data_IF_163919178779
#
_entry.id   IF_163919178779
#
_cell.length_a   1.000
_cell.length_b   1.000
_cell.length_c   1.000
_cell.angle_alpha   90.00
_cell.angle_beta   90.00
_cell.angle_gamma   90.00
#
_symmetry.space_group_name_H-M   'P 1'
#
loop_
_entity.id
_entity.type
_entity.pdbx_description
1 polymer ?
#
# COMPACT_ATOMS: atom_id res chain seq x y z
N UNK A 1 -23.97 -16.21 25.32
CA UNK A 1 -22.95 -15.64 25.88
C UNK A 1 -22.26 -14.94 24.96
N UNK A 2 -21.92 -13.50 24.16
CA UNK A 2 -21.54 -12.77 23.27
C UNK A 2 -20.10 -13.19 23.83
N UNK A 3 -19.22 -13.48 23.16
CA UNK A 3 -17.85 -13.74 23.58
C UNK A 3 -17.35 -12.19 23.45
N UNK A 4 -16.77 -11.30 23.95
CA UNK A 4 -16.52 -10.58 23.29
C UNK A 4 -14.79 -10.25 23.15
N UNK A 5 -14.46 -10.39 21.63
CA UNK A 5 -12.83 -10.16 20.90
C UNK A 5 -12.01 -8.99 21.77
N UNK A 6 -11.02 -9.54 22.32
CA UNK A 6 -10.26 -8.40 22.78
C UNK A 6 -8.66 -8.24 21.75
N UNK A 7 -8.65 -7.06 22.21
CA UNK A 7 -7.53 -6.43 21.09
C UNK A 7 -6.68 -5.62 21.66
N UNK A 8 -5.53 -6.03 21.10
CA UNK A 8 -4.23 -5.57 22.05
C UNK A 8 -3.65 -4.26 20.81
N UNK A 9 -3.43 -3.06 20.89
CA UNK A 9 -2.64 -2.50 19.65
C UNK A 9 -1.39 -1.81 20.28
N UNK A 10 -0.36 -2.16 19.03
CA UNK A 10 0.55 -1.50 19.06
C UNK A 10 1.20 -0.58 18.62
N UNK A 11 1.41 0.77 18.70
CA UNK A 11 1.88 1.92 17.94
C UNK A 11 2.80 2.17 18.06
N UNK A 12 3.34 3.64 17.22
CA UNK A 12 4.49 4.34 17.36
C UNK A 12 3.91 5.63 18.03
N UNK A 13 4.63 6.33 19.11
CA UNK A 13 4.38 7.32 19.92
C UNK A 13 5.65 7.83 19.11
N UNK A 14 5.33 9.55 19.01
CA UNK A 14 6.11 10.75 18.66
C UNK A 14 7.68 10.65 19.75
N UNK A 15 8.92 9.92 19.25
CA UNK A 15 9.99 10.40 19.83
C UNK A 15 9.97 9.01 20.54
N UNK A 16 9.10 8.19 21.04
CA UNK A 16 9.16 7.29 22.07
C UNK A 16 8.73 5.50 21.94
N UNK A 17 9.57 4.97 21.40
CA UNK A 17 9.55 4.13 20.85
C UNK A 17 10.11 2.60 22.19
N UNK A 18 9.60 1.36 22.28
CA UNK A 18 8.99 0.74 20.93
C UNK A 18 7.50 0.23 20.59
N UNK A 19 7.17 0.82 22.16
CA UNK A 19 5.58 0.64 22.30
C UNK A 19 4.84 1.53 22.95
N UNK A 20 3.30 1.94 21.83
CA UNK A 20 2.35 2.35 23.10
C UNK A 20 1.48 1.42 23.11
N UNK A 21 1.25 1.42 24.56
CA UNK A 21 0.08 0.72 25.08
C UNK A 21 -1.64 1.12 24.34
N UNK A 22 -2.46 0.44 24.00
CA UNK A 22 -4.09 0.62 23.69
C UNK A 22 -4.40 1.95 24.26
N UNK A 23 -4.20 2.37 26.14
CA UNK A 23 -4.62 3.57 26.12
C UNK A 23 -3.75 4.97 25.36
N UNK A 24 -2.46 4.81 24.97
CA UNK A 24 -1.50 5.75 24.03
C UNK A 24 -2.52 5.93 22.82
N UNK A 25 -2.91 4.85 22.45
CA UNK A 25 -3.33 4.90 21.01
C UNK A 25 -4.72 5.27 20.72
N UNK A 26 -5.28 5.20 22.04
CA UNK A 26 -6.59 6.07 22.37
C UNK A 26 -6.82 7.50 22.02
N UNK A 27 -5.83 7.85 23.08
CA UNK A 27 -5.61 9.46 23.12
C UNK A 27 -4.92 10.14 22.12
N UNK A 28 -4.36 9.32 21.18
CA UNK A 28 -3.62 9.94 20.01
C UNK A 28 -3.51 9.34 18.97
N UNK A 29 -4.88 8.70 18.64
CA UNK A 29 -5.59 8.05 16.91
C UNK A 29 -6.02 8.86 16.89
N UNK A 30 -6.18 8.79 15.25
CA UNK A 30 -6.67 9.61 14.07
C UNK A 30 -8.78 9.43 14.91
N UNK A 31 -9.12 10.53 15.50
CA UNK A 31 -10.84 10.76 15.75
C UNK A 31 -11.60 9.47 15.26
N UNK A 32 -11.50 9.36 13.94
CA UNK A 32 -12.90 9.02 12.79
C UNK A 32 -12.50 7.27 13.15
N UNK A 33 -10.89 7.03 12.97
CA UNK A 33 -10.48 5.75 13.26
C UNK A 33 -11.48 4.85 14.77
N UNK A 34 -10.90 5.83 15.64
CA UNK A 34 -11.38 5.95 17.23
C UNK A 34 -12.48 5.69 17.18
N UNK A 35 -13.10 6.71 16.59
CA UNK A 35 -14.72 6.57 16.48
C UNK A 35 -15.44 4.86 16.10
N UNK A 36 -14.64 4.59 14.86
CA UNK A 36 -15.03 3.42 14.08
C UNK A 36 -14.73 1.98 14.95
N UNK A 37 -13.80 2.03 15.80
CA UNK A 37 -13.43 1.14 16.45
C UNK A 37 -14.01 0.75 17.96
N UNK A 38 -14.75 2.19 18.33
CA UNK A 38 -15.53 2.20 19.83
C UNK A 38 -17.02 1.51 19.40
N UNK A 39 -17.57 1.96 17.86
CA UNK A 39 -18.64 1.09 17.60
C UNK A 39 -18.69 0.11 17.35
N UNK A 40 -17.92 -0.47 17.35
CA UNK A 40 -17.81 -2.58 17.25
C UNK A 40 -18.30 -2.93 19.01
N UNK A 41 -19.40 -3.12 19.06
CA UNK A 41 -19.61 -3.54 20.50
C UNK A 41 -19.06 -4.78 20.94
N UNK A 42 -18.65 -5.76 20.31
CA UNK A 42 -18.15 -6.98 20.02
C UNK A 42 -16.58 -7.00 20.26
N UNK A 43 -15.90 -5.62 20.09
CA UNK A 43 -14.61 -5.76 20.48
C UNK A 43 -14.10 -4.42 21.35
N UNK A 44 -13.30 -5.17 22.38
CA UNK A 44 -12.81 -4.50 23.79
C UNK A 44 -11.44 -4.64 23.59
N UNK A 45 -10.97 -3.58 24.26
CA UNK A 45 -9.73 -2.53 23.75
C UNK A 45 -8.80 -3.54 25.32
N UNK A 46 -7.78 -4.14 25.53
CA UNK A 46 -7.58 -4.57 26.53
C UNK A 46 -5.69 -3.82 26.48
N UNK A 47 -5.11 -4.12 27.70
CA UNK A 47 -3.93 -3.18 27.88
C UNK A 47 -2.91 -4.35 28.53
N UNK A 48 -3.12 -5.44 28.12
CA UNK A 48 -2.55 -6.70 28.19
C UNK A 48 -2.23 -7.71 27.00
N UNK A 49 -1.20 -7.99 26.57
CA UNK A 49 -1.07 -8.57 25.23
C UNK A 49 -1.38 -10.13 25.80
N UNK A 50 -1.07 -10.60 26.95
CA UNK A 50 -1.55 -12.12 27.62
C UNK A 50 -3.28 -12.14 27.02
N UNK A 51 -3.87 -11.25 27.76
CA UNK A 51 -5.66 -10.72 27.75
C UNK A 51 -5.93 -10.84 26.14
N UNK A 52 -5.55 -10.65 25.19
CA UNK A 52 -6.07 -10.05 23.87
C UNK A 52 -5.94 -11.73 22.84
N UNK A 53 -7.02 -11.34 22.09
CA UNK A 53 -7.33 -12.33 20.99
C UNK A 53 -6.65 -12.14 19.96
N UNK A 54 -6.04 -10.51 19.48
CA UNK A 54 -5.54 -10.02 18.25
C UNK A 54 -4.54 -8.78 19.28
N UNK A 55 -3.66 -9.23 18.55
CA UNK A 55 -2.68 -8.16 18.59
C UNK A 55 -2.25 -7.43 17.06
N UNK A 56 -2.62 -6.14 17.13
CA UNK A 56 -2.52 -5.03 15.84
C UNK A 56 -1.73 -4.21 15.90
N UNK A 57 -0.49 -4.12 15.05
CA UNK A 57 0.25 -3.21 15.10
C UNK A 57 -0.04 -2.17 13.50
N UNK A 58 0.25 -1.36 14.64
CA UNK A 58 -0.28 0.23 13.46
C UNK A 58 0.90 0.81 13.56
N UNK A 59 2.29 0.39 13.00
CA UNK A 59 3.53 0.66 12.74
C UNK A 59 3.39 0.49 11.22
N UNK A 60 4.34 1.74 10.27
CA UNK A 60 4.69 1.96 9.38
C UNK A 60 6.09 0.95 8.73
N UNK A 61 5.86 -0.16 8.17
CA UNK A 61 7.92 -0.54 7.53
C UNK A 61 8.47 0.36 7.53
N UNK A 62 8.59 1.61 6.20
CA UNK A 62 9.04 2.88 5.65
C UNK A 62 9.36 3.60 6.91
N UNK A 63 9.29 3.73 8.30
CA UNK A 63 9.24 4.51 8.81
C UNK A 63 9.70 3.50 10.91
N UNK A 64 9.66 2.41 10.72
CA UNK A 64 9.96 1.71 11.73
C UNK A 64 11.30 1.12 11.33
N UNK A 65 12.45 1.23 12.46
CA UNK A 65 14.09 0.86 11.74
C UNK A 65 13.76 -0.86 12.62
N UNK A 66 15.27 -0.98 11.99
CA UNK A 66 15.36 -2.81 12.30
C UNK A 66 15.18 -2.93 13.63
N UNK A 67 15.65 -2.08 14.66
CA UNK A 67 15.94 -2.22 16.36
C UNK A 67 14.90 -1.84 16.97
N UNK A 68 13.93 -1.34 16.27
CA UNK A 68 12.24 -1.04 16.38
C UNK A 68 11.50 -2.49 16.50
N UNK A 69 12.01 -3.24 15.12
CA UNK A 69 11.57 -4.27 14.46
C UNK A 69 11.49 -5.00 15.14
N UNK A 70 13.23 -5.91 15.57
CA UNK A 70 13.48 -6.50 16.50
C UNK A 70 12.83 -6.50 18.07
N UNK A 71 12.65 -5.93 18.72
CA UNK A 71 12.07 -4.98 19.78
C UNK A 71 10.87 -5.79 19.72
N UNK A 72 10.17 -5.31 19.10
CA UNK A 72 8.32 -5.36 18.57
C UNK A 72 8.52 -7.29 18.54
N UNK A 73 9.25 -7.72 17.83
CA UNK A 73 8.84 -9.15 17.48
C UNK A 73 9.51 -9.73 18.74
N UNK A 74 10.25 -9.43 19.68
CA UNK A 74 10.79 -10.03 21.04
C UNK A 74 9.41 -10.36 21.95
N UNK A 75 8.88 -9.18 21.82
CA UNK A 75 7.69 -9.03 22.85
C UNK A 75 6.19 -9.46 22.04
N UNK A 76 6.28 -9.92 20.95
CA UNK A 76 5.35 -10.90 20.23
C UNK A 76 5.33 -12.54 19.82
N UNK A 77 6.81 -12.89 20.11
CA UNK A 77 7.07 -13.93 18.82
C UNK A 77 6.37 -15.14 19.62
N UNK A 78 6.09 -15.05 21.42
CA UNK A 78 5.93 -16.41 21.98
C UNK A 78 4.02 -16.25 21.72
N UNK A 79 3.12 -14.94 21.28
CA UNK A 79 1.99 -15.11 20.96
C UNK A 79 1.35 -15.20 19.89
N UNK A 80 2.49 -15.29 18.70
CA UNK A 80 1.84 -15.82 17.26
C UNK A 80 0.84 -17.02 17.12
N UNK A 81 1.59 -18.11 17.67
CA UNK A 81 0.98 -19.73 17.89
C UNK A 81 -0.73 -19.24 18.24
N UNK A 82 -0.70 -18.51 19.26
CA UNK A 82 -2.36 -18.51 19.89
C UNK A 82 -3.28 -17.10 19.66
N UNK A 83 -2.58 -16.08 18.88
CA UNK A 83 -3.09 -14.93 18.66
C UNK A 83 -3.25 -14.77 16.92
N UNK A 84 -3.91 -13.97 16.64
CA UNK A 84 -4.32 -13.53 15.30
C UNK A 84 -3.38 -11.97 15.59
N UNK A 85 -2.34 -11.92 14.91
CA UNK A 85 -1.61 -11.02 14.46
C UNK A 85 -1.58 -10.45 13.30
N UNK A 86 -2.21 -8.73 13.51
CA UNK A 86 -2.45 -8.46 12.55
C UNK A 86 -1.00 -7.52 12.08
N UNK A 87 -0.56 -6.80 10.33
CA UNK A 87 0.53 -6.41 10.44
C UNK A 87 1.86 -6.38 11.05
N UNK A 88 1.90 -8.13 11.04
CA UNK A 88 3.19 -8.43 11.91
C UNK A 88 4.50 -7.74 11.38
N UNK A 89 5.12 -7.85 12.43
CA UNK A 89 6.65 -6.85 12.09
C UNK A 89 7.44 -7.78 11.17
N UNK A 90 7.17 -9.24 11.22
CA UNK A 90 8.08 -10.06 10.60
C UNK A 90 8.16 -10.04 8.87
N UNK A 91 7.00 -9.67 8.53
CA UNK A 91 6.27 -9.58 7.51
C UNK A 91 6.91 -7.72 6.79
N UNK A 92 7.81 -7.06 7.49
CA UNK A 92 7.56 -5.78 7.47
C UNK A 92 8.88 -5.47 6.32
N UNK A 93 9.78 -6.40 6.20
CA UNK A 93 10.94 -6.14 5.26
C UNK A 93 10.30 -6.70 3.92
N UNK A 94 9.25 -7.63 3.75
CA UNK A 94 8.79 -8.33 2.59
C UNK A 94 7.51 -7.17 1.65
N UNK A 95 6.90 -6.15 2.54
CA UNK A 95 6.31 -5.44 2.53
C UNK A 95 7.05 -4.07 1.67
N UNK A 96 7.90 -4.01 2.45
CA UNK A 96 8.76 -2.17 2.36
C UNK A 96 9.61 -2.39 1.34
N UNK A 97 10.20 -3.53 0.56
CA UNK A 97 11.28 -3.81 -0.01
C UNK A 97 10.88 -4.47 -1.39
N UNK A 98 10.45 -3.70 -2.28
CA UNK A 98 9.94 -4.23 -4.12
C UNK A 98 10.39 -5.29 -4.86
N UNK A 99 12.36 -5.30 -4.39
CA UNK A 99 12.62 -6.45 -4.92
C UNK A 99 12.17 -7.80 -4.25
N UNK A 100 12.35 -7.81 -2.78
CA UNK A 100 11.76 -8.82 -2.56
C UNK A 100 9.86 -9.20 -2.41
N UNK A 101 9.48 -8.60 -2.45
CA UNK A 101 8.17 -8.50 -2.99
C UNK A 101 7.84 -8.91 -4.24
N UNK A 102 8.37 -8.60 -5.03
CA UNK A 102 8.55 -9.00 -6.17
C UNK A 102 9.28 -10.48 -6.31
N UNK A 103 10.22 -10.84 -6.08
CA UNK A 103 10.69 -12.57 -5.67
C UNK A 103 9.52 -13.24 -5.06
N UNK A 104 8.97 -12.41 -4.09
CA UNK A 104 8.19 -13.65 -3.59
C UNK A 104 6.76 -13.94 -4.35
N UNK A 105 6.75 -12.87 -4.97
CA UNK A 105 5.36 -12.92 -6.02
C UNK A 105 5.52 -13.78 -7.56
N UNK A 106 6.95 -13.80 -8.17
CA UNK A 106 7.06 -14.61 -9.16
C UNK A 106 7.20 -15.89 -8.29
N UNK A 107 7.69 -16.24 -7.05
CA UNK A 107 7.79 -17.24 -6.84
C UNK A 107 6.84 -18.49 -6.77
N UNK A 108 5.54 -17.17 -6.46
CA UNK A 108 4.01 -18.15 -5.72
C UNK A 108 2.84 -17.19 -7.27
N UNK A 109 3.47 -17.90 -8.39
CA UNK A 109 3.03 -16.75 -9.57
C UNK A 109 1.45 -15.75 -9.45
N UNK A 110 2.25 -14.67 -8.87
CA UNK A 110 1.38 -13.75 -8.68
C UNK A 110 2.41 -12.82 -9.83
N UNK A 111 1.77 -12.14 -10.94
CA UNK A 111 2.12 -11.28 -11.84
C UNK A 111 2.71 -10.18 -11.17
N UNK A 112 3.67 -9.71 -11.40
CA UNK A 112 4.43 -8.11 -11.25
C UNK A 112 5.64 -7.83 -12.49
N UNK A 113 5.75 -6.64 -12.22
CA UNK A 113 6.63 -5.91 -13.29
C UNK A 113 7.77 -6.61 -13.27
N UNK A 114 8.53 -6.87 -14.69
CA UNK A 114 9.78 -7.40 -14.25
C UNK A 114 10.87 -6.36 -13.83
N UNK A 115 11.58 -6.83 -13.21
CA UNK A 115 12.75 -5.85 -12.79
C UNK A 115 14.53 -6.40 -12.65
N UNK A 116 15.13 -5.68 -11.80
CA UNK A 116 16.68 -6.06 -11.45
C UNK A 116 17.01 -4.92 -10.87
N UNK A 117 17.45 -5.33 -9.53
CA UNK A 117 18.10 -4.82 -8.52
C UNK A 117 20.09 -4.62 -8.88
N UNK A 118 19.68 -2.85 -8.74
CA UNK A 118 21.53 -2.24 -9.50
C UNK A 118 22.05 -2.10 -8.35
N UNK A 119 23.39 -2.48 -8.59
CA UNK A 119 24.38 -1.71 -7.22
C UNK A 119 25.05 -0.48 -7.55
N UNK A 120 24.99 0.23 -6.32
CA UNK A 120 24.50 1.35 -6.28
C UNK A 120 26.26 2.05 -6.13
N UNK A 121 27.27 0.88 -5.99
CA UNK A 121 29.05 1.16 -5.80
C UNK A 121 29.15 0.58 -6.90
N UNK A 122 28.61 -0.18 -8.04
CA UNK A 122 29.13 -0.54 -9.53
C UNK A 122 28.23 0.16 -11.01
N UNK A 123 28.80 1.61 -11.37
CA UNK A 123 27.23 2.21 -12.25
C UNK A 123 27.78 1.60 -13.47
N UNK A 124 29.20 0.77 -13.77
CA UNK A 124 29.15 0.26 -15.05
C UNK A 124 27.87 -1.06 -14.89
N UNK A 125 28.47 -2.08 -13.96
CA UNK A 125 26.92 -3.44 -14.14
C UNK A 125 25.76 -2.30 -13.87
N UNK A 126 25.45 -1.62 -13.50
CA UNK A 126 24.27 -1.09 -13.30
C UNK A 126 23.66 -0.18 -14.35
N UNK A 127 24.56 -0.02 -15.61
CA UNK A 127 24.29 0.40 -17.02
C UNK A 127 23.76 -0.68 -17.88
N UNK A 128 25.12 -1.91 -17.52
CA UNK A 128 24.52 -2.84 -18.95
C UNK A 128 23.32 -3.78 -18.31
N UNK A 129 23.14 -4.13 -17.12
CA UNK A 129 21.47 -4.38 -16.72
C UNK A 129 20.31 -3.01 -17.17
N UNK A 130 20.87 -2.07 -17.04
CA UNK A 130 19.89 -1.11 -17.88
C UNK A 130 19.20 -1.72 -18.92
N UNK A 131 20.66 -1.44 -20.16
CA UNK A 131 20.58 -1.33 -21.32
C UNK A 131 20.35 -2.80 -21.95
N UNK A 132 20.47 -4.04 -21.04
CA UNK A 132 20.10 -5.33 -21.37
C UNK A 132 18.15 -5.26 -20.97
N UNK A 133 17.53 -4.63 -20.10
CA UNK A 133 16.35 -4.25 -19.70
C UNK A 133 15.19 -3.53 -21.14
N UNK A 134 16.35 -2.45 -21.28
CA UNK A 134 15.71 -1.54 -22.53
C UNK A 134 15.96 -2.27 -23.81
N UNK A 135 16.55 -3.62 -23.95
CA UNK A 135 16.23 -4.12 -25.19
C UNK A 135 15.10 -4.74 -25.39
N UNK A 136 14.45 -5.02 -24.14
CA UNK A 136 13.11 -5.80 -24.28
C UNK A 136 11.83 -5.56 -23.97
N UNK A 137 12.35 -3.97 -23.49
CA UNK A 137 11.03 -3.09 -22.61
C UNK A 137 11.02 -1.76 -23.41
N UNK A 138 10.01 -1.43 -23.55
CA UNK A 138 9.91 0.48 -24.70
C UNK A 138 10.37 1.23 -23.38
N UNK A 139 9.98 1.02 -22.22
CA UNK A 139 10.65 1.74 -20.95
C UNK A 139 10.63 1.21 -19.58
N UNK A 140 11.60 1.93 -18.76
CA UNK A 140 11.74 1.20 -17.16
C UNK A 140 11.33 2.52 -16.12
N UNK A 141 11.61 2.49 -15.26
CA UNK A 141 11.75 2.82 -13.88
C UNK A 141 12.39 2.81 -13.44
N UNK A 142 13.71 4.03 -12.74
CA UNK A 142 14.54 3.49 -12.11
C UNK A 142 14.05 4.42 -10.42
N UNK A 143 14.34 3.74 -9.84
CA UNK A 143 13.75 3.92 -8.07
C UNK A 143 14.53 3.82 -6.88
N UNK A 144 14.33 4.35 -6.00
CA UNK A 144 15.03 3.35 -4.89
C UNK A 144 13.54 2.79 -4.37
N UNK A 145 14.32 1.30 -3.60
CA UNK A 145 13.41 -0.11 -3.76
C UNK A 145 12.25 0.53 -2.48
N UNK A 146 12.51 0.80 -1.51
CA UNK A 146 11.35 1.23 -0.34
C UNK A 146 10.72 2.61 0.01
N UNK A 147 10.70 3.23 -1.45
CA UNK A 147 10.37 4.44 -1.20
C UNK A 147 9.04 4.74 -1.90
N UNK A 148 7.90 5.17 -1.42
CA UNK A 148 6.29 5.42 -1.43
C UNK A 148 6.18 6.95 -2.28
N UNK A 149 4.96 6.83 -3.30
CA UNK A 149 4.80 8.10 -3.63
C UNK A 149 5.38 8.48 -4.43
N UNK A 150 6.42 7.74 -5.43
CA UNK A 150 7.05 8.05 -6.97
C UNK A 150 8.17 9.41 -6.32
N UNK A 151 8.38 9.27 -5.16
CA UNK A 151 9.51 9.97 -4.91
C UNK A 151 11.30 9.29 -4.99
N UNK A 152 11.59 9.94 -5.91
CA UNK A 152 12.98 9.63 -6.62
C UNK A 152 12.67 8.11 -7.46
N UNK A 153 11.55 8.75 -8.47
CA UNK A 153 11.57 7.71 -9.57
C UNK A 153 11.70 8.15 -10.61
N UNK A 154 12.37 7.85 -11.74
CA UNK A 154 12.17 8.58 -13.67
C UNK A 154 12.44 7.09 -14.42
N UNK A 155 11.06 7.68 -15.15
CA UNK A 155 10.57 6.84 -16.16
C UNK A 155 12.37 7.62 -17.40
N UNK A 156 12.56 6.14 -18.07
CA UNK A 156 13.88 6.27 -19.16
C UNK A 156 13.50 4.98 -19.96
N UNK A 157 13.98 5.30 -21.21
CA UNK A 157 14.07 4.29 -22.39
C UNK A 157 15.21 4.67 -23.13
N UNK A 158 15.07 3.72 -24.18
CA UNK A 158 16.27 3.31 -25.61
C UNK A 158 17.05 4.86 -25.82
N UNK A 159 15.96 6.23 -25.73
CA UNK A 159 16.62 7.40 -26.34
C UNK A 159 17.42 8.23 -25.32
N UNK A 160 17.33 7.71 -23.83
CA UNK A 160 18.29 8.22 -22.84
C UNK A 160 19.46 8.10 -23.10
N UNK A 161 20.20 9.02 -23.18
CA UNK A 161 21.86 9.71 -23.38
C UNK A 161 22.45 8.64 -22.14
N UNK A 162 23.49 7.77 -22.12
CA UNK A 162 24.28 6.75 -20.90
C UNK A 162 25.10 8.21 -19.89
N UNK A 163 25.05 9.08 -20.62
CA UNK A 163 25.26 9.92 -19.77
C UNK A 163 24.18 10.64 -18.15
N UNK A 164 23.21 10.91 -19.09
CA UNK A 164 22.25 11.06 -17.85
C UNK A 164 21.41 9.72 -17.21
N UNK A 165 21.90 8.71 -18.04
CA UNK A 165 21.61 7.23 -16.95
C UNK A 165 22.97 7.63 -15.88
N UNK A 166 24.12 7.99 -15.84
CA UNK A 166 25.36 7.72 -15.19
C UNK A 166 24.65 9.27 -13.71
N UNK A 167 24.33 10.47 -14.40
CA UNK A 167 24.05 11.37 -13.48
C UNK A 167 23.05 10.85 -12.50
N UNK A 168 21.50 10.12 -13.16
CA UNK A 168 20.95 9.46 -12.02
C UNK A 168 20.82 8.85 -11.03
N UNK A 169 21.70 7.55 -11.66
CA UNK A 169 22.65 6.73 -10.79
C UNK A 169 23.27 7.04 -9.54
N UNK A 170 24.20 7.92 -9.91
CA UNK A 170 25.09 8.96 -8.74
C UNK A 170 23.65 9.06 -7.74
N UNK A 171 23.24 9.83 -8.17
CA UNK A 171 22.44 10.54 -7.49
C UNK A 171 21.14 10.08 -6.53
N UNK A 172 21.13 8.67 -7.23
CA UNK A 172 20.39 7.60 -6.25
C UNK A 172 21.30 6.92 -5.64
N UNK A 173 22.08 6.87 -6.01
CA UNK A 173 22.99 6.07 -5.04
C UNK A 173 23.73 7.02 -3.88
N UNK A 174 23.76 7.88 -4.00
CA UNK A 174 23.97 9.12 -3.27
C UNK A 174 22.57 8.57 -2.05
N UNK A 175 21.43 8.68 -2.45
CA UNK A 175 20.38 8.50 -1.50
C UNK A 175 20.24 7.30 -0.62
N UNK A 176 20.68 6.46 -1.55
CA UNK A 176 20.34 4.93 -0.86
C UNK A 176 21.63 4.77 0.33
N UNK A 177 22.58 5.41 0.22
CA UNK A 177 23.97 5.75 1.35
C UNK A 177 22.88 6.33 2.47
N UNK A 178 22.10 7.64 2.37
CA UNK A 178 21.70 8.34 3.23
C UNK A 178 20.52 7.55 4.17
N UNK A 179 19.84 6.64 3.04
CA UNK A 179 18.63 5.77 3.61
C UNK A 179 18.90 4.44 4.65
N UNK A 180 20.39 3.88 4.61
CA UNK A 180 20.74 3.14 4.62
C UNK A 180 20.89 2.84 6.10
N UNK A 181 21.17 4.00 6.76
CA UNK A 181 20.75 4.57 8.61
C UNK A 181 19.63 4.20 9.10
N UNK A 182 18.43 3.77 8.42
CA UNK A 182 17.19 3.85 8.76
C UNK A 182 16.72 2.44 8.84
N UNK A 183 17.27 1.57 7.65
CA UNK A 183 16.95 0.21 7.46
C UNK A 183 18.17 -0.39 6.59
N UNK A 184 18.20 -1.75 6.92
CA UNK A 184 19.43 -2.68 6.60
C UNK A 184 18.99 -2.59 4.88
N UNK A 185 17.79 -3.15 4.45
CA UNK A 185 17.94 -3.62 3.01
C UNK A 185 17.45 -1.95 2.28
N UNK A 186 18.23 -1.46 1.28
CA UNK A 186 17.80 -0.22 0.65
C UNK A 186 18.70 -0.19 -0.43
N UNK A 187 17.99 -0.76 -2.15
CA UNK A 187 18.38 -0.61 -3.26
C UNK A 187 17.98 0.20 -3.80
N UNK A 188 18.97 0.25 -5.68
CA UNK A 188 18.14 0.82 -6.49
C UNK A 188 17.69 0.00 -7.05
N UNK A 189 16.46 -0.24 -7.39
CA UNK A 189 15.72 -0.99 -8.67
C UNK A 189 15.24 -0.27 -10.14
N UNK A 190 15.56 -1.18 -11.36
CA UNK A 190 14.86 -0.80 -12.30
C UNK A 190 13.67 -1.73 -12.58
N UNK A 191 12.66 -1.93 -12.89
CA UNK A 191 11.07 -2.12 -13.06
C UNK A 191 11.01 -1.51 -14.43
N UNK A 192 10.32 -2.65 -15.20
CA UNK A 192 9.42 -2.67 -16.28
C UNK A 192 8.25 -1.50 -16.31
N UNK A 193 8.58 -0.29 -16.92
CA UNK A 193 7.37 0.60 -17.01
C UNK A 193 5.97 -0.30 -17.86
N UNK A 194 5.26 -0.08 -17.05
CA UNK A 194 3.83 -0.82 -17.52
C UNK A 194 2.60 0.54 -18.16
N UNK A 195 2.55 0.65 -19.40
CA UNK A 195 1.25 1.39 -19.61
C UNK A 195 0.26 1.00 -19.77
N UNK A 196 -0.58 1.18 -18.77
CA UNK A 196 -2.27 0.91 -18.17
C UNK A 196 -3.00 1.89 -18.59
N UNK A 197 -2.93 2.94 -19.35
CA UNK A 197 -3.46 3.80 -19.42
C UNK A 197 -3.91 4.64 -21.04
N UNK A 198 -5.07 5.03 -21.24
CA UNK A 198 -5.91 5.53 -22.72
C UNK A 198 -5.59 6.22 -23.30
N UNK A 199 -4.09 6.62 -23.06
CA UNK A 199 -3.63 8.01 -23.61
C UNK A 199 -3.64 8.96 -22.73
N UNK A 200 -4.77 9.53 -22.12
CA UNK A 200 -4.53 10.96 -21.66
C UNK A 200 -4.70 10.41 -19.51
N UNK A 201 -4.79 9.38 -19.39
CA UNK A 201 -4.93 9.10 -18.33
C UNK A 201 -3.81 7.73 -17.85
N UNK A 202 -3.01 7.47 -16.45
CA UNK A 202 -2.46 6.81 -15.90
C UNK A 202 -3.83 6.41 -14.79
N UNK A 203 -4.05 5.07 -14.63
CA UNK A 203 -5.01 4.38 -14.04
C UNK A 203 -4.00 3.73 -12.49
N UNK A 204 -4.27 3.57 -11.31
CA UNK A 204 -3.99 2.93 -10.38
C UNK A 204 -4.80 2.38 -9.37
N UNK A 205 -5.00 1.05 -9.54
CA UNK A 205 -6.03 0.28 -8.81
C UNK A 205 -5.25 0.00 -7.53
N UNK A 206 -6.28 -0.25 -6.86
CA UNK A 206 -5.93 -0.21 -4.83
C UNK A 206 -7.00 -1.17 -4.49
N UNK A 207 -6.97 -2.03 -3.86
CA UNK A 207 -7.84 -3.18 -2.97
C UNK A 207 -6.85 -3.02 -1.73
N UNK A 208 -8.02 -2.49 -0.34
CA UNK A 208 -8.15 -2.72 0.98
C UNK A 208 -7.98 -4.32 1.77
N UNK A 209 -7.44 -4.88 1.90
CA UNK A 209 -7.76 -6.33 2.56
C UNK A 209 -7.13 -6.07 4.10
N UNK A 210 -7.45 -7.14 4.43
CA UNK A 210 -7.75 -7.64 6.00
C UNK A 210 -7.87 -9.23 5.89
N UNK A 211 -6.76 -9.76 6.36
CA UNK A 211 -7.02 -11.31 6.29
C UNK A 211 -7.59 -11.85 4.67
N UNK A 212 -8.05 -12.40 4.58
CA UNK A 212 -8.68 -12.91 3.41
C UNK A 212 -9.97 -12.12 2.63
N UNK A 213 -10.22 -10.78 3.04
CA UNK A 213 -11.11 -10.54 2.73
C UNK A 213 -10.95 -8.76 2.60
N UNK A 214 -11.64 -8.64 1.02
CA UNK A 214 -11.61 -7.32 0.16
C UNK A 214 -12.26 -6.55 0.89
N UNK A 215 -11.90 -5.27 1.69
CA UNK A 215 -12.80 -4.05 3.13
C UNK A 215 -13.01 -2.87 1.71
N UNK A 216 -12.25 -2.52 0.85
CA UNK A 216 -12.60 -1.85 0.37
C UNK A 216 -12.07 -1.79 -1.05
N UNK A 217 -11.95 -1.19 -2.38
CA UNK A 217 -11.29 -1.06 -3.13
C UNK A 217 -11.80 0.42 -4.32
N UNK A 218 -10.70 0.90 -5.09
CA UNK A 218 -10.90 2.36 -6.11
C UNK A 218 -9.92 2.18 -6.80
N UNK A 219 -9.87 2.94 -8.32
CA UNK A 219 -9.26 3.46 -8.88
C UNK A 219 -8.94 4.84 -8.72
N UNK A 220 -7.47 5.19 -8.27
CA UNK A 220 -7.42 6.69 -8.81
C UNK A 220 -6.53 6.48 -10.30
N UNK A 221 -6.99 7.90 -10.61
CA UNK A 221 -6.49 8.39 -12.21
C UNK A 221 -5.83 9.34 -12.35
N UNK A 222 -4.80 10.03 -13.08
CA UNK A 222 -3.56 11.18 -13.03
C UNK A 222 -3.85 11.33 -14.24
N UNK A 223 -3.16 12.88 -14.94
CA UNK A 223 -2.70 12.87 -16.09
C UNK A 223 -1.15 12.77 -16.10
N UNK A 224 -0.32 12.06 -15.19
CA UNK A 224 0.75 11.76 -15.14
C UNK A 224 1.28 10.60 -14.46
N UNK A 225 2.55 10.15 -14.82
CA UNK A 225 3.29 8.98 -14.29
C UNK A 225 2.53 8.62 -12.91
N UNK A 226 3.00 9.73 -12.02
CA UNK A 226 2.57 9.13 -10.99
C UNK A 226 1.11 9.28 -9.98
N UNK A 227 0.47 8.64 -10.08
CA UNK A 227 -0.71 8.77 -9.40
C UNK A 227 -1.05 10.13 -8.67
N UNK A 228 -1.56 10.89 -9.39
CA UNK A 228 -2.60 12.24 -8.03
C UNK A 228 -3.82 12.86 -8.70
N UNK A 229 -4.63 12.84 -8.04
CA UNK A 229 -5.73 12.93 -8.64
C UNK A 229 -6.06 14.91 -8.10
N UNK A 230 -5.48 15.11 -7.23
CA UNK A 230 -5.01 16.90 -6.86
C UNK A 230 -5.18 17.60 -7.81
N UNK A 231 -4.30 17.15 -9.40
CA UNK A 231 -4.41 18.36 -10.21
C UNK A 231 -5.68 17.94 -11.57
N UNK A 232 -7.02 16.90 -11.46
CA UNK A 232 -7.67 16.70 -12.02
C UNK A 232 -8.83 18.13 -12.25
N UNK A 233 -9.42 17.77 -13.32
CA UNK A 233 -10.57 19.11 -13.34
C UNK A 233 -11.72 18.26 -13.82
N UNK A 234 -13.11 19.08 -13.62
CA UNK A 234 -14.20 18.61 -13.76
C UNK A 234 -14.53 17.78 -14.71
N UNK A 235 -14.03 17.88 -16.47
CA UNK A 235 -13.83 17.45 -17.43
C UNK A 235 -13.33 15.47 -16.74
N UNK A 236 -12.55 15.63 -16.51
CA UNK A 236 -12.00 14.01 -15.91
C UNK A 236 -12.59 13.12 -15.54
N UNK A 237 -13.45 13.80 -14.69
CA UNK A 237 -14.78 13.16 -13.78
C UNK A 237 -15.24 11.73 -14.27
N UNK A 238 -15.66 12.10 -15.63
CA UNK A 238 -16.04 10.77 -16.22
C UNK A 238 -15.24 9.70 -16.24
N UNK A 239 -13.96 10.15 -16.69
CA UNK A 239 -13.31 8.69 -16.86
C UNK A 239 -13.28 8.11 -15.29
N UNK A 240 -12.78 9.05 -14.37
CA UNK A 240 -12.86 8.86 -12.87
C UNK A 240 -13.95 7.56 -12.71
N UNK A 241 -15.19 7.97 -13.04
CA UNK A 241 -16.45 7.23 -12.57
C UNK A 241 -16.55 5.82 -13.74
N UNK A 242 -16.20 6.13 -15.26
CA UNK A 242 -15.92 5.09 -16.09
C UNK A 242 -14.87 3.69 -15.34
N UNK A 243 -14.03 4.11 -15.35
CA UNK A 243 -13.09 3.27 -15.01
C UNK A 243 -13.39 2.31 -13.51
N UNK A 244 -13.54 3.04 -12.41
CA UNK A 244 -14.33 2.68 -10.76
C UNK A 244 -15.28 1.90 -10.93
N UNK A 245 -16.40 2.22 -12.53
CA UNK A 245 -17.58 1.28 -12.39
C UNK A 245 -16.98 -0.09 -13.13
N UNK A 246 -16.16 -0.23 -14.18
CA UNK A 246 -15.25 -1.24 -14.69
C UNK A 246 -14.53 -2.28 -13.74
N UNK A 247 -14.10 -1.33 -12.91
CA UNK A 247 -13.27 -1.84 -11.43
C UNK A 247 -14.53 -2.97 -10.69
N UNK A 248 -15.68 -1.75 -10.66
CA UNK A 248 -16.45 -2.66 -9.40
C UNK A 248 -17.22 -4.23 -10.95
N UNK A 249 -17.28 -3.70 -11.52
CA UNK A 249 -17.74 -5.27 -12.59
C UNK A 249 -16.86 -6.09 -12.14
N UNK A 250 -15.40 -6.17 -12.17
CA UNK A 250 -14.53 -7.29 -12.29
C UNK A 250 -14.08 -7.80 -10.96
N UNK A 251 -14.68 -6.78 -9.95
CA UNK A 251 -15.14 -7.41 -8.79
C UNK A 251 -16.04 -8.49 -8.23
N UNK A 252 -16.67 -8.31 -9.34
CA UNK A 252 -18.05 -9.09 -9.09
C UNK A 252 -17.49 -10.80 -8.92
N UNK A 253 -16.29 -10.73 -10.71
CA UNK A 253 -15.42 -12.29 -10.50
C UNK A 253 -14.53 -12.89 -9.26
N UNK A 254 -15.43 -13.89 -9.01
CA UNK A 254 -14.28 -14.68 -7.82
C UNK A 254 -12.91 -15.17 -8.27
N UNK A 255 -12.53 -15.44 -9.46
CA UNK A 255 -11.77 -15.35 -10.25
C UNK A 255 -10.61 -14.47 -10.56
N UNK A 256 -10.95 -13.18 -10.14
CA UNK A 256 -10.54 -11.75 -10.22
C UNK A 256 -10.01 -11.37 -9.03
N UNK A 257 -10.81 -11.63 -7.86
CA UNK A 257 -10.94 -11.39 -6.12
C UNK A 257 -9.62 -12.40 -5.95
N UNK A 258 -9.90 -13.69 -6.42
CA UNK A 258 -8.83 -14.66 -5.57
C UNK A 258 -7.46 -14.54 -6.02
N UNK A 259 -6.77 -13.46 -7.18
CA UNK A 259 -5.73 -13.29 -7.96
C UNK A 259 -4.94 -11.77 -6.89
N UNK A 260 -6.05 -10.91 -6.44
CA UNK A 260 -5.67 -9.84 -5.48
C UNK A 260 -5.47 -10.31 -4.03
N UNK A 261 -6.73 -11.44 -3.73
CA UNK A 261 -6.17 -12.22 -1.70
C UNK A 261 -4.69 -12.69 -2.41
N UNK A 262 -4.80 -13.98 -3.27
CA UNK A 262 -3.40 -14.36 -3.25
C UNK A 262 -1.88 -13.16 -3.46
N UNK A 263 -2.31 -12.25 -4.22
CA UNK A 263 -0.89 -11.52 -3.89
C UNK A 263 -1.02 -11.02 -2.81
N UNK A 264 -1.57 -10.14 -2.08
CA UNK A 264 -1.74 -10.14 -0.46
C UNK A 264 -1.04 -11.37 0.36
N UNK A 265 -1.53 -12.51 0.63
CA UNK A 265 -1.62 -13.58 1.70
C UNK A 265 0.12 -14.26 1.13
N UNK A 266 0.30 -13.85 0.09
CA UNK A 266 2.26 -14.60 0.04
C UNK A 266 3.24 -13.69 0.24
N UNK A 267 2.34 -12.24 0.75
CA UNK A 267 3.14 -11.79 1.67
C UNK A 267 3.05 -11.00 3.09
N UNK A 268 1.54 -10.71 3.35
CA UNK A 268 1.19 -9.98 4.88
C UNK A 268 -0.57 -10.44 4.58
N UNK A 269 -0.90 -10.37 6.11
CA UNK A 269 -2.53 -10.59 6.36
C UNK A 269 -3.30 -8.91 6.00
N UNK A 270 -2.57 -8.50 5.83
CA UNK A 270 -3.09 -6.94 5.76
C UNK A 270 -2.69 -5.80 5.16
N UNK A 271 -3.10 -5.52 3.94
CA UNK A 271 -2.72 -3.89 3.36
C UNK A 271 -3.82 -3.45 2.17
N UNK A 272 -3.16 -2.49 1.60
CA UNK A 272 -3.16 -1.71 0.21
C UNK A 272 -2.71 -2.43 -0.96
N UNK A 273 -3.11 -3.22 -1.82
CA UNK A 273 -2.57 -4.00 -3.04
C UNK A 273 -2.30 -2.32 -4.31
N UNK A 274 -1.58 -2.35 -4.61
CA UNK A 274 -1.63 -1.53 -5.34
C UNK A 274 -1.00 -2.52 -6.89
N UNK A 275 -1.92 -2.16 -7.62
CA UNK A 275 -1.71 -2.77 -8.94
C UNK A 275 -2.38 -1.95 -10.14
N UNK A 276 -2.12 -2.82 -11.25
CA UNK A 276 -2.25 -2.33 -12.44
C UNK A 276 -3.07 -2.97 -13.54
N UNK A 277 -3.66 -2.99 -14.42
CA UNK A 277 -4.63 -3.64 -15.69
C UNK A 277 -3.94 -3.44 -16.85
N UNK A 278 -3.63 -4.95 -17.31
CA UNK A 278 -3.20 -4.91 -18.46
C UNK A 278 -4.54 -6.37 -19.01
N UNK A 279 -5.73 -5.86 -20.40
CA UNK A 279 -6.13 -6.69 -20.95
C UNK A 279 -6.96 -7.46 -19.77
N UNK A 280 -7.55 -7.30 -19.11
CA UNK A 280 -8.53 -7.12 -17.31
C UNK A 280 -7.51 -7.68 -16.64
N UNK A 281 -6.46 -8.25 -16.75
CA UNK A 281 -5.37 -9.08 -15.40
C UNK A 281 -4.55 -8.34 -15.08
N UNK A 282 -4.54 -8.30 -13.63
CA UNK A 282 -3.75 -7.86 -12.74
C UNK A 282 -2.64 -7.69 -12.80
N UNK A 283 -1.71 -6.73 -12.93
CA UNK A 283 0.14 -6.84 -12.33
C UNK A 283 0.46 -5.85 -11.22
N UNK A 284 0.43 -6.72 -10.33
CA UNK A 284 0.70 -6.02 -8.94
C UNK A 284 2.15 -5.18 -8.85
N UNK A 285 1.97 -4.15 -7.87
CA UNK A 285 3.19 -3.02 -7.95
C UNK A 285 4.06 -3.20 -6.70
N UNK A 286 2.86 -3.17 -5.41
CA UNK A 286 2.93 -2.63 -3.72
C UNK A 286 2.49 -3.65 -2.68
N UNK A 287 2.60 -3.58 -2.05
CA UNK A 287 1.77 -3.42 -0.96
C UNK A 287 1.87 -2.15 0.08
N UNK A 288 1.08 -1.41 0.58
CA UNK A 288 1.15 -0.67 1.81
C UNK A 288 0.12 -1.34 2.89
N UNK A 289 0.85 -1.51 4.04
CA UNK A 289 0.37 -2.05 5.05
C UNK A 289 -0.31 -1.67 6.11
N UNK A 290 0.19 0.18 6.03
CA UNK A 290 -1.13 0.57 7.11
C UNK A 290 -1.43 1.84 5.66
N UNK A 291 -2.77 2.12 5.64
CA UNK A 291 -3.27 3.53 4.58
C UNK A 291 -4.24 3.90 5.74
N UNK A 292 -4.25 5.19 5.10
CA UNK A 292 -5.43 6.14 5.88
C UNK A 292 -6.82 5.77 5.26
N UNK A 293 -7.93 6.02 6.36
CA UNK A 293 -9.75 5.45 5.92
C UNK A 293 -9.90 6.76 5.11
N UNK A 294 -9.11 7.93 4.74
CA UNK A 294 -9.73 9.37 4.34
C UNK A 294 -9.40 9.15 2.95
N UNK A 295 -9.61 8.90 2.11
CA UNK A 295 -9.24 8.87 0.77
C UNK A 295 -9.67 10.36 0.28
N UNK A 296 -10.51 11.05 0.49
CA UNK A 296 -10.35 12.34 -0.14
C UNK A 296 -8.93 13.09 0.12
N UNK A 297 -8.70 13.60 1.43
CA UNK A 297 -7.42 14.43 2.49
C UNK A 297 -6.39 13.82 1.39
N UNK A 298 -6.22 12.22 1.19
CA UNK A 298 -4.87 11.95 0.50
C UNK A 298 -5.19 12.22 -1.38
N UNK A 299 -6.47 11.74 -2.12
CA UNK A 299 -6.01 11.73 -3.05
C UNK A 299 -6.93 13.43 -4.00
N UNK A 300 -7.92 13.61 -3.23
CA UNK A 300 -8.38 15.14 -3.84
C UNK A 300 -7.49 16.18 -3.00
N UNK A 301 -6.70 16.38 -1.98
CA UNK A 301 -6.26 17.10 -1.01
C UNK A 301 -7.06 18.46 -1.29
N UNK A 302 -6.75 19.68 -1.19
CA UNK A 302 -7.28 21.05 -1.43
C UNK A 302 -8.65 21.37 -2.74
N UNK A 303 -8.52 20.40 -3.45
CA UNK A 303 -9.18 20.82 -5.01
C UNK A 303 -10.82 20.12 -4.55
N UNK A 304 -11.17 21.25 -4.41
CA UNK A 304 -12.55 22.34 -3.92
C UNK A 304 -13.36 21.18 -4.87
N UNK A 305 -13.19 21.66 -6.38
CA UNK A 305 -14.27 21.33 -7.38
C UNK A 305 -14.55 19.13 -7.45
N UNK A 306 -12.99 18.82 -7.03
CA UNK A 306 -13.41 17.45 -6.69
C UNK A 306 -13.83 17.28 -5.37
N UNK A 307 -13.84 17.91 -4.49
CA UNK A 307 -14.29 17.98 -3.54
C UNK A 307 -15.88 17.84 -3.05
N UNK A 308 -16.54 19.31 -4.11
CA UNK A 308 -17.84 19.60 -4.49
C UNK A 308 -18.62 18.39 -4.99
N UNK A 309 -17.89 17.75 -6.26
CA UNK A 309 -18.21 17.03 -6.66
C UNK A 309 -18.70 15.67 -5.86
N UNK A 310 -18.07 15.45 -5.29
CA UNK A 310 -17.99 13.50 -4.20
C UNK A 310 -19.31 14.59 -3.33
N UNK A 311 -19.69 15.57 -3.17
CA UNK A 311 -20.25 15.48 -1.79
C UNK A 311 -21.95 15.79 -2.22
N UNK A 312 -21.78 16.56 -3.46
CA UNK A 312 -22.72 16.86 -4.14
C UNK A 312 -23.78 15.98 -5.35
N UNK A 313 -23.37 14.36 -5.39
CA UNK A 313 -23.57 13.64 -6.60
C UNK A 313 -23.92 12.53 -5.70
N UNK A 314 -24.91 12.43 -5.28
CA UNK A 314 -25.86 11.16 -4.27
C UNK A 314 -26.04 10.28 -5.28
N UNK A 315 -26.56 10.38 -6.97
CA UNK A 315 -26.36 9.31 -7.55
C UNK A 315 -25.52 8.20 -7.78
N UNK A 316 -24.10 8.80 -8.10
CA UNK A 316 -22.78 8.09 -7.69
C UNK A 316 -22.75 6.95 -7.25
N UNK A 317 -23.29 7.30 -5.50
CA UNK A 317 -22.87 6.28 -4.17
C UNK A 317 -23.62 4.97 -5.01
N UNK A 318 -25.00 4.74 -5.85
CA UNK A 318 -25.55 3.24 -6.58
C UNK A 318 -24.57 3.07 -7.58
N UNK A 319 -23.59 4.18 -8.26
CA UNK A 319 -23.27 3.37 -9.58
C UNK A 319 -21.79 2.96 -9.05
N UNK A 320 -20.93 3.72 -8.28
CA UNK A 320 -19.44 3.40 -7.34
C UNK A 320 -19.39 3.59 -5.99
N UNK A 321 -20.42 2.37 -5.32
CA UNK A 321 -20.27 2.61 -3.99
C UNK A 321 -19.28 1.86 -3.08
N UNK A 322 -18.21 1.69 -3.68
CA UNK A 322 -16.74 1.22 -3.10
C UNK A 322 -16.18 2.65 -2.98
N UNK A 323 -16.35 3.43 -4.12
CA UNK A 323 -15.76 4.77 -3.56
C UNK A 323 -16.30 5.57 -2.88
N UNK A 324 -17.94 5.55 -2.41
CA UNK A 324 -18.39 6.63 -1.79
C UNK A 324 -17.98 5.84 -0.68
N UNK A 325 -18.01 4.68 -0.30
CA UNK A 325 -17.81 4.21 1.06
C UNK A 325 -17.03 5.73 2.04
N UNK A 326 -16.06 5.81 1.29
CA UNK A 326 -14.64 6.61 2.00
C UNK A 326 -15.60 7.85 2.42
N UNK A 327 -17.01 8.71 1.52
CA UNK A 327 -17.47 9.42 1.92
C UNK A 327 -18.06 9.51 3.85
N UNK A 328 -17.76 8.57 4.32
CA UNK A 328 -18.00 8.25 5.86
C UNK A 328 -17.57 7.63 6.45
N UNK A 329 -16.15 7.66 6.55
CA UNK A 329 -14.50 6.89 7.10
C UNK A 329 -15.14 6.08 8.77
N UNK A 330 -16.05 6.47 9.68
CA UNK A 330 -16.53 6.18 10.30
C UNK A 330 -16.90 4.83 10.77
N UNK A 331 -17.95 4.61 9.30
CA UNK A 331 -18.69 3.64 8.86
C UNK A 331 -17.72 2.72 8.47
N UNK A 332 -16.47 3.24 7.72
CA UNK A 332 -15.45 2.37 6.88
C UNK A 332 -14.52 1.44 7.82
N UNK A 333 -14.27 2.31 8.97
CA UNK A 333 -13.61 1.85 9.97
C UNK A 333 -14.54 1.29 11.07
N UNK A 334 -15.54 1.13 11.22
CA UNK A 334 -16.75 -0.10 11.69
C UNK A 334 -16.44 -1.06 10.98
N UNK A 335 -16.71 -1.08 9.39
CA UNK A 335 -16.93 -2.16 8.32
C UNK A 335 -14.71 -3.10 9.10
N UNK A 336 -13.77 -2.27 9.16
CA UNK A 336 -12.66 -2.29 9.28
C UNK A 336 -12.72 -3.64 10.53
N UNK A 337 -13.46 -3.17 11.41
CA UNK A 337 -12.95 -3.75 13.08
C UNK A 337 -13.99 -4.89 12.79
N UNK A 338 -15.62 -4.87 12.28
CA UNK A 338 -16.62 -5.82 12.40
C UNK A 338 -15.87 -7.01 11.93
N UNK A 339 -14.87 -6.79 10.74
CA UNK A 339 -14.15 -7.96 9.80
C UNK A 339 -13.12 -7.80 10.63
N UNK A 340 -12.24 -7.97 11.07
CA UNK A 340 -11.41 -8.13 12.37
C UNK A 340 -11.95 -9.21 13.65
N UNK A 341 -13.04 -8.88 14.00
CA UNK A 341 -13.82 -9.36 14.64
C UNK A 341 -14.41 -10.89 14.56
N UNK A 342 -15.11 -10.64 13.55
CA UNK A 342 -15.26 -12.14 12.57
C UNK A 342 -14.47 -13.39 11.88
N UNK A 343 -12.80 -12.71 12.30
CA UNK A 343 -12.17 -13.54 12.33
C UNK A 343 -11.27 -14.34 13.30
N UNK A 344 -11.88 -14.06 14.47
CA UNK A 344 -11.44 -14.61 15.69
C UNK A 344 -12.45 -15.18 15.83
#
# INVERSE_FOLDING_TARGET
MNDSTSIYLIGRRQGLYPFTNSRWFLENSRHKELTGLRNVPQLKIVNSIKRSDIIFIRNKPESTTDQQIKKIDSVIKDHRADKLVINDVKDFNNVDNKDITFNIWKNNDVRCPDYCVLNPLDIDESIEQITTMLSTKESILLRINNRTGGTAMKKINSNFANKDIVQLLEKLSTKVLDYRNARVHTNIIAVEHINNGNGNYTHAFRAHILNDEIISFYVAISKTLVVSMTKLEASDLNEFVRINTKFSDLMKNDVFKKKILKAMKSITNMGAVDFLLVDDEPIFLEINPMWKGNFFEKNFGDNKILLDWFYNKPELEETIPNVFQFKYPIKYWEKFYTTLVNKC
#
